data_IF_513700363200
#
_entry.id   IF_513700363200
#
_cell.length_a   1.000
_cell.length_b   1.000
_cell.length_c   1.000
_cell.angle_alpha   90.00
_cell.angle_beta   90.00
_cell.angle_gamma   90.00
#
_symmetry.space_group_name_H-M   'P 1'
#
loop_
_entity.id
_entity.type
_entity.pdbx_description
1 polymer ?
#
# COMPACT_ATOMS: atom_id res chain seq x y z
N UNK A 1 8.52 -14.02 -23.63
CA UNK A 1 7.44 -13.01 -24.02
C UNK A 1 8.06 -11.82 -24.15
N UNK A 2 7.47 -10.70 -24.74
CA UNK A 2 7.59 -9.45 -24.89
C UNK A 2 6.60 -8.89 -23.50
N UNK A 3 6.68 -7.28 -23.16
CA UNK A 3 5.95 -6.68 -22.16
C UNK A 3 4.80 -6.99 -22.97
N UNK A 4 4.44 -6.08 -24.04
CA UNK A 4 3.46 -6.53 -25.06
C UNK A 4 2.59 -7.90 -25.02
N UNK A 5 3.33 -8.64 -25.45
CA UNK A 5 2.54 -10.26 -25.09
C UNK A 5 2.01 -10.39 -23.57
N UNK A 6 2.90 -10.13 -23.13
CA UNK A 6 2.57 -10.66 -21.64
C UNK A 6 1.34 -9.49 -20.97
N UNK A 7 1.20 -8.48 -21.59
CA UNK A 7 0.11 -7.61 -21.48
C UNK A 7 -0.94 -8.39 -22.18
N UNK A 8 -1.16 -8.82 -22.95
CA UNK A 8 -2.28 -9.09 -23.82
C UNK A 8 -2.51 -11.07 -23.43
N UNK A 9 -1.44 -11.50 -23.13
CA UNK A 9 -2.01 -12.72 -22.40
C UNK A 9 -2.71 -12.72 -21.29
N UNK A 10 -2.45 -11.70 -20.52
CA UNK A 10 -2.47 -11.19 -19.12
C UNK A 10 -4.35 -10.67 -19.34
N UNK A 11 -4.78 -9.58 -19.95
CA UNK A 11 -5.93 -9.53 -20.40
C UNK A 11 -6.58 -10.23 -21.03
N UNK A 12 -6.41 -11.27 -21.96
CA UNK A 12 -7.51 -12.29 -22.24
C UNK A 12 -7.53 -13.44 -21.23
N UNK A 13 -6.65 -13.78 -20.61
CA UNK A 13 -7.09 -15.07 -19.43
C UNK A 13 -7.52 -14.26 -18.41
N UNK A 14 -7.62 -12.73 -18.14
CA UNK A 14 -8.88 -12.36 -16.85
C UNK A 14 -10.45 -12.01 -17.75
N UNK A 15 -9.92 -11.85 -18.92
CA UNK A 15 -11.18 -11.48 -19.76
C UNK A 15 -12.10 -13.19 -19.99
N UNK A 16 -11.33 -13.81 -20.50
CA UNK A 16 -11.61 -15.61 -20.15
C UNK A 16 -12.35 -15.59 -18.75
N UNK A 17 -11.79 -15.42 -17.32
CA UNK A 17 -11.78 -15.63 -16.43
C UNK A 17 -13.33 -14.55 -16.04
N UNK A 18 -13.50 -13.47 -16.51
CA UNK A 18 -14.54 -12.57 -16.41
C UNK A 18 -15.61 -11.98 -17.40
N UNK A 19 -16.24 -13.27 -18.08
CA UNK A 19 -16.95 -12.42 -19.37
C UNK A 19 -17.63 -11.53 -19.47
N UNK A 20 -18.22 -11.29 -19.01
CA UNK A 20 -18.93 -9.66 -18.46
C UNK A 20 -17.81 -8.56 -18.92
N UNK A 21 -16.49 -8.71 -18.93
CA UNK A 21 -15.43 -8.23 -19.99
C UNK A 21 -14.72 -8.48 -21.01
N UNK A 22 -15.14 -9.27 -21.48
CA UNK A 22 -15.19 -9.88 -22.52
C UNK A 22 -14.97 -9.39 -23.65
N UNK A 23 -15.87 -8.12 -23.47
CA UNK A 23 -16.85 -7.58 -24.72
C UNK A 23 -15.55 -6.25 -25.21
N UNK A 24 -14.79 -5.72 -24.07
CA UNK A 24 -13.67 -4.68 -24.36
C UNK A 24 -12.76 -5.46 -25.18
N UNK A 25 -12.90 -4.65 -26.65
CA UNK A 25 -11.48 -4.91 -27.41
C UNK A 25 -9.89 -4.69 -26.46
N UNK A 26 -8.71 -5.30 -26.99
CA UNK A 26 -7.73 -5.07 -26.37
C UNK A 26 -6.94 -3.84 -27.30
N UNK A 27 -6.96 -2.81 -26.61
CA UNK A 27 -6.33 -1.42 -27.76
C UNK A 27 -5.18 -1.92 -27.85
N UNK A 28 -4.69 -1.35 -29.21
CA UNK A 28 -3.92 -1.11 -29.77
C UNK A 28 -2.47 -0.62 -29.51
N UNK A 29 -2.58 0.28 -28.82
CA UNK A 29 -1.85 1.17 -28.43
C UNK A 29 -1.38 0.77 -26.40
N UNK A 30 -0.35 1.21 -26.38
CA UNK A 30 1.03 0.67 -24.71
C UNK A 30 -0.42 1.10 -23.43
N UNK A 31 -0.61 2.18 -23.51
CA UNK A 31 -1.17 3.08 -22.59
C UNK A 31 -2.99 2.86 -22.85
N UNK A 32 -3.81 2.42 -23.37
CA UNK A 32 -4.57 1.73 -23.48
C UNK A 32 -4.75 0.11 -22.94
N UNK A 33 -3.86 -0.73 -23.36
CA UNK A 33 -3.36 -1.95 -22.78
C UNK A 33 -3.34 -1.98 -21.10
N UNK A 34 -2.23 -1.02 -20.67
CA UNK A 34 -2.02 -0.82 -19.34
C UNK A 34 -3.00 -0.13 -19.09
N UNK A 35 -4.08 0.15 -19.10
CA UNK A 35 -4.85 0.92 -18.66
C UNK A 35 -6.43 -0.38 -18.49
N UNK A 36 -6.31 -1.04 -19.55
CA UNK A 36 -7.30 -2.00 -19.51
C UNK A 36 -6.94 -3.15 -18.41
N UNK A 37 -5.34 -3.69 -18.65
CA UNK A 37 -5.25 -4.86 -17.62
C UNK A 37 -5.38 -4.08 -16.12
N UNK A 38 -4.93 -2.98 -16.00
CA UNK A 38 -4.81 -2.43 -14.25
C UNK A 38 -6.50 -2.24 -13.89
N UNK A 39 -7.82 -1.94 -15.01
CA UNK A 39 -8.77 -2.37 -14.63
C UNK A 39 -9.34 -3.80 -14.45
N UNK A 40 -8.91 -4.24 -15.15
CA UNK A 40 -9.31 -6.14 -14.86
C UNK A 40 -8.66 -6.23 -13.33
N UNK A 41 -7.55 -5.94 -13.21
CA UNK A 41 -6.78 -6.81 -12.13
C UNK A 41 -8.00 -5.74 -11.00
N UNK A 42 -8.34 -5.03 -10.77
CA UNK A 42 -8.95 -4.05 -9.84
C UNK A 42 -10.21 -4.65 -9.69
N UNK A 43 -11.12 -5.03 -10.68
CA UNK A 43 -12.56 -5.46 -10.46
C UNK A 43 -12.31 -6.94 -10.30
N UNK A 44 -11.07 -7.61 -10.44
CA UNK A 44 -11.27 -9.52 -10.72
C UNK A 44 -11.36 -9.50 -8.69
N UNK A 45 -12.51 -10.36 -8.34
CA UNK A 45 -12.90 -11.22 -7.17
C UNK A 45 -11.91 -11.44 -6.80
N UNK A 46 -11.36 -11.72 -5.28
CA UNK A 46 -10.23 -12.38 -4.56
C UNK A 46 -10.55 -14.08 -5.21
N UNK A 47 -10.00 -14.70 -5.72
CA UNK A 47 -9.84 -16.38 -6.16
C UNK A 47 -8.04 -16.79 -6.65
N UNK A 48 -8.08 -17.74 -6.28
CA UNK A 48 -6.27 -18.34 -6.77
C UNK A 48 -6.43 -18.24 -8.17
N UNK A 49 -5.05 -18.23 -8.65
CA UNK A 49 -5.01 -17.99 -10.14
C UNK A 49 -3.91 -18.89 -10.94
N UNK A 50 -3.64 -19.67 -11.68
CA UNK A 50 -2.97 -20.42 -12.34
C UNK A 50 -1.65 -20.04 -12.24
N UNK A 51 -0.33 -21.36 -12.20
CA UNK A 51 0.88 -21.06 -12.02
C UNK A 51 1.27 -19.92 -13.37
N UNK A 52 0.57 -20.53 -14.82
CA UNK A 52 0.69 -20.11 -15.75
C UNK A 52 0.75 -18.43 -15.89
N UNK A 53 -0.43 -18.02 -15.13
CA UNK A 53 -0.72 -16.95 -15.13
C UNK A 53 0.27 -16.46 -14.09
N UNK A 54 -0.13 -16.24 -12.60
CA UNK A 54 0.86 -15.93 -12.02
C UNK A 54 2.46 -15.61 -12.28
N UNK A 55 3.11 -16.66 -13.13
CA UNK A 55 4.37 -16.64 -13.98
C UNK A 55 4.78 -15.49 -14.76
N UNK A 56 3.70 -15.29 -15.59
CA UNK A 56 3.40 -13.87 -16.66
C UNK A 56 3.05 -12.48 -16.48
N UNK A 57 2.40 -12.92 -15.11
CA UNK A 57 2.28 -11.41 -14.40
C UNK A 57 3.73 -11.43 -13.38
N UNK A 58 4.20 -12.13 -13.10
CA UNK A 58 5.28 -11.74 -12.22
C UNK A 58 6.63 -11.43 -13.04
N UNK A 59 6.76 -11.98 -14.38
CA UNK A 59 7.72 -11.41 -15.08
C UNK A 59 6.95 -9.80 -15.89
N UNK A 60 5.54 -9.36 -15.93
CA UNK A 60 5.36 -8.14 -16.24
C UNK A 60 6.18 -7.25 -15.03
N UNK A 61 5.00 -7.47 -13.61
CA UNK A 61 5.42 -6.52 -12.94
C UNK A 61 6.73 -6.06 -12.49
N UNK A 62 7.36 -6.87 -12.66
CA UNK A 62 8.97 -6.62 -11.83
C UNK A 62 9.38 -6.02 -13.40
N UNK A 63 9.43 -6.51 -14.25
CA UNK A 63 9.80 -5.29 -15.36
C UNK A 63 8.95 -3.65 -15.28
N UNK A 64 8.10 -3.67 -15.02
CA UNK A 64 6.71 -2.49 -14.89
C UNK A 64 7.55 -1.35 -13.36
N UNK A 65 8.06 -2.75 -12.48
CA UNK A 65 8.61 -1.90 -11.43
C UNK A 65 9.90 -0.85 -11.96
N UNK A 66 10.91 -1.65 -12.39
CA UNK A 66 11.93 -1.52 -13.23
C UNK A 66 11.42 -0.22 -14.43
N UNK A 67 10.36 -0.49 -15.05
CA UNK A 67 10.65 0.59 -16.07
C UNK A 67 10.16 2.17 -15.25
N UNK A 68 9.37 1.91 -14.27
CA UNK A 68 8.78 3.03 -13.30
C UNK A 68 10.03 4.09 -12.22
N UNK A 69 11.46 2.98 -12.32
CA UNK A 69 12.27 3.41 -12.00
C UNK A 69 11.99 3.03 -10.27
N UNK A 70 13.00 2.14 -9.30
CA UNK A 70 13.24 1.31 -8.25
C UNK A 70 13.91 2.07 -7.60
N UNK A 71 13.70 3.18 -6.38
CA UNK A 71 14.15 3.93 -5.73
C UNK A 71 14.59 2.93 -4.49
N UNK A 72 15.90 2.81 -4.05
CA UNK A 72 16.35 2.33 -2.73
C UNK A 72 16.21 3.06 -1.99
N UNK A 73 16.09 3.07 -0.26
CA UNK A 73 16.28 3.36 0.70
C UNK A 73 17.84 3.52 0.97
N UNK A 74 18.65 3.29 0.88
CA UNK A 74 19.78 4.15 0.71
C UNK A 74 20.77 4.33 -0.07
N UNK A 75 19.77 5.23 -0.80
CA UNK A 75 19.86 6.46 -1.35
C UNK A 75 19.35 7.45 -0.89
N UNK A 76 18.54 7.23 0.04
CA UNK A 76 17.80 8.27 0.34
C UNK A 76 18.71 9.21 1.67
N UNK A 77 18.64 10.14 2.06
CA UNK A 77 19.42 11.28 2.95
C UNK A 77 17.96 11.31 4.05
N UNK A 78 18.69 10.85 5.42
CA UNK A 78 17.53 11.23 6.61
C UNK A 78 17.32 12.87 6.88
N UNK A 79 16.17 13.17 7.67
CA UNK A 79 16.01 14.40 7.59
C UNK A 79 16.71 15.06 8.92
N UNK A 80 17.13 16.53 9.23
CA UNK A 80 18.01 17.10 9.98
C UNK A 80 17.15 17.00 11.75
N UNK A 81 15.72 16.32 11.88
CA UNK A 81 15.27 16.52 13.26
C UNK A 81 15.38 15.53 13.82
N UNK A 82 15.94 13.69 13.16
CA UNK A 82 16.09 12.73 13.24
C UNK A 82 16.99 11.85 12.25
N UNK A 83 18.13 10.93 12.63
CA UNK A 83 18.54 10.75 11.53
C UNK A 83 18.37 8.85 10.93
N UNK A 84 16.97 8.70 12.03
CA UNK A 84 16.19 7.47 11.71
C UNK A 84 14.66 7.86 10.72
N UNK A 85 14.67 9.01 10.69
CA UNK A 85 13.89 9.69 9.64
C UNK A 85 14.19 10.30 8.27
N UNK A 86 13.09 9.67 7.43
CA UNK A 86 13.30 10.23 6.09
C UNK A 86 12.04 10.57 5.20
N UNK A 87 11.93 11.58 4.44
CA UNK A 87 11.56 12.04 3.57
C UNK A 87 11.25 11.79 2.52
N UNK A 88 10.48 11.08 1.00
CA UNK A 88 10.69 10.61 0.03
C UNK A 88 9.59 11.09 -0.94
N UNK A 89 9.37 11.81 -1.97
CA UNK A 89 8.37 12.05 -2.83
C UNK A 89 8.30 10.84 -4.03
N UNK A 90 6.93 10.13 -3.97
CA UNK A 90 7.36 8.86 -4.91
C UNK A 90 6.12 7.98 -5.11
N UNK A 91 6.22 7.10 -6.01
CA UNK A 91 5.36 6.17 -6.01
C UNK A 91 5.94 4.93 -5.14
N UNK A 92 5.34 4.75 -3.92
CA UNK A 92 5.47 3.61 -2.67
C UNK A 92 5.56 2.21 -2.93
N UNK A 93 4.86 1.94 -4.68
CA UNK A 93 5.29 0.77 -4.97
C UNK A 93 6.60 0.73 -5.77
N UNK A 94 7.37 1.52 -5.59
CA UNK A 94 8.77 1.50 -6.13
C UNK A 94 9.65 1.43 -5.72
N UNK A 95 9.52 1.54 -4.20
CA UNK A 95 10.45 1.42 -2.95
C UNK A 95 10.73 0.55 -2.61
N UNK A 96 12.07 0.16 -2.53
CA UNK A 96 13.19 -0.74 -1.95
C UNK A 96 13.08 -0.81 -0.56
N UNK A 97 12.53 -1.40 0.31
CA UNK A 97 12.58 -1.53 2.03
C UNK A 97 11.69 -2.81 2.31
N UNK A 98 11.96 -2.69 3.63
CA UNK A 98 11.28 -3.96 4.52
C UNK A 98 10.02 -4.10 4.53
N UNK A 99 9.31 -2.94 4.59
CA UNK A 99 7.24 -2.66 4.77
C UNK A 99 7.07 -1.63 4.22
N UNK A 100 6.17 -2.33 3.39
CA UNK A 100 5.24 -0.63 2.87
C UNK A 100 4.19 -0.46 3.62
N UNK A 101 3.32 0.69 3.99
CA UNK A 101 1.73 0.86 4.68
C UNK A 101 0.84 0.93 3.50
N UNK A 102 -0.15 0.20 3.50
CA UNK A 102 -1.06 0.25 2.50
C UNK A 102 -2.32 0.87 3.49
N UNK A 103 -2.70 1.84 3.12
CA UNK A 103 -4.09 2.67 4.12
C UNK A 103 -5.17 1.86 3.36
N UNK A 104 -5.47 0.74 3.92
CA UNK A 104 -6.72 -0.48 3.39
C UNK A 104 -8.09 0.26 3.71
N UNK A 105 -8.86 0.01 3.07
CA UNK A 105 -10.30 -0.23 3.49
C UNK A 105 -10.58 -1.62 4.73
N UNK A 106 -11.71 -1.55 5.55
CA UNK A 106 -11.85 -2.73 6.75
C UNK A 106 -12.61 -3.94 5.84
N UNK A 107 -12.67 -3.82 4.69
CA UNK A 107 -12.90 -5.41 3.96
C UNK A 107 -11.27 -5.69 3.69
N UNK A 108 -9.95 -5.36 3.84
CA UNK A 108 -8.81 -5.69 3.17
C UNK A 108 -8.50 -6.12 2.06
N UNK A 109 -9.41 -6.18 1.31
CA UNK A 109 -9.33 -7.08 -0.01
C UNK A 109 -9.01 -5.81 -1.32
N UNK A 110 -8.63 -5.07 -1.02
CA UNK A 110 -8.20 -3.38 -1.83
C UNK A 110 -9.70 -3.12 -2.49
N UNK A 111 -9.32 -1.93 -3.47
CA UNK A 111 -10.25 -1.31 -3.99
C UNK A 111 -10.50 -1.56 -5.64
N UNK A 112 -12.00 -1.75 -5.48
CA UNK A 112 -12.63 -2.45 -6.97
C UNK A 112 -12.88 -1.16 -7.49
N UNK A 113 -12.48 -0.18 -7.22
CA UNK A 113 -13.19 0.77 -8.33
C UNK A 113 -12.09 0.75 -9.41
N UNK A 114 -11.97 0.35 -11.12
CA UNK A 114 -11.37 0.74 -11.65
C UNK A 114 -10.77 2.09 -12.24
N UNK A 115 -9.04 1.82 -12.41
CA UNK A 115 -8.54 3.18 -12.12
C UNK A 115 -8.77 3.96 -11.58
N UNK A 116 -8.73 4.09 -10.34
CA UNK A 116 -9.16 4.66 -9.49
C UNK A 116 -7.70 4.91 -8.82
N UNK A 117 -7.43 6.13 -8.65
CA UNK A 117 -5.72 6.87 -8.07
C UNK A 117 -5.93 6.37 -5.93
N UNK A 118 -6.28 6.05 -5.23
CA UNK A 118 -6.20 5.76 -4.04
C UNK A 118 -5.17 4.65 -3.91
N UNK A 119 -3.98 4.49 -3.14
CA UNK A 119 -2.95 4.17 -2.64
C UNK A 119 -3.56 2.55 -2.81
N UNK A 120 -4.45 1.73 -2.18
CA UNK A 120 -4.91 0.55 -1.90
C UNK A 120 -5.17 0.08 -3.24
N UNK A 121 -5.48 1.11 -4.22
CA UNK A 121 -6.03 0.28 -6.00
C UNK A 121 -4.78 0.30 -6.10
N UNK A 122 -3.82 0.95 -6.12
CA UNK A 122 -1.87 1.39 -6.75
C UNK A 122 -1.61 -0.10 -6.11
N UNK A 123 -1.02 0.00 -4.92
CA UNK A 123 -0.59 -1.56 -3.70
C UNK A 123 -0.96 -2.46 -4.69
N UNK A 124 -2.46 -3.08 -4.45
CA UNK A 124 -3.23 -4.01 -5.11
C UNK A 124 -3.28 -4.47 -6.43
N UNK A 125 -2.65 -3.60 -7.26
CA UNK A 125 -2.41 -3.74 -8.90
C UNK A 125 -0.65 -3.71 -8.79
N UNK A 126 0.04 -3.44 -8.45
CA UNK A 126 1.63 -3.78 -8.61
C UNK A 126 2.28 -4.96 -7.66
N UNK A 127 1.06 -5.31 -6.74
CA UNK A 127 1.53 -6.79 -6.23
C UNK A 127 1.13 -7.56 -6.59
N UNK A 128 0.29 -7.78 -7.24
CA UNK A 128 -0.46 -8.68 -8.55
C UNK A 128 -1.88 -9.46 -7.87
N UNK A 129 -2.28 -10.06 -8.22
CA UNK A 129 -3.65 -10.54 -7.94
C UNK A 129 -3.87 -11.36 -6.68
N UNK A 130 -2.33 -11.90 -6.33
CA UNK A 130 -2.45 -13.03 -4.94
C UNK A 130 -2.53 -11.85 -3.82
N UNK A 131 -2.23 -11.14 -3.61
CA UNK A 131 -2.37 -9.88 -2.80
C UNK A 131 -4.27 -10.14 -2.14
N UNK A 132 -4.82 -9.58 -3.13
CA UNK A 132 -6.43 -9.93 -2.63
C UNK A 132 -6.70 -11.02 -2.26
N UNK A 133 -5.93 -12.26 -2.91
CA UNK A 133 -6.39 -13.59 -2.51
C UNK A 133 -6.22 -13.92 -1.28
N UNK A 134 -4.90 -13.86 -0.55
CA UNK A 134 -4.30 -13.91 0.78
C UNK A 134 -5.00 -12.82 1.73
N UNK A 135 -5.26 -11.64 1.87
CA UNK A 135 -5.65 -11.03 2.28
C UNK A 135 -7.36 -10.88 2.26
N UNK A 136 -8.24 -11.81 1.33
CA UNK A 136 -9.35 -12.65 1.80
C UNK A 136 -9.65 -13.64 2.52
N UNK A 137 -8.07 -14.73 2.29
CA UNK A 137 -8.30 -15.51 3.35
C UNK A 137 -8.08 -15.71 4.57
N UNK A 138 -7.14 -14.70 5.02
CA UNK A 138 -6.71 -13.93 6.47
C UNK A 138 -7.93 -13.35 6.89
N UNK A 139 -9.38 -12.49 5.88
CA UNK A 139 -10.37 -11.74 6.50
C UNK A 139 -11.08 -13.36 6.77
N UNK A 140 -11.29 -13.82 5.61
CA UNK A 140 -12.13 -15.22 6.23
C UNK A 140 -11.96 -16.08 7.57
N UNK A 141 -10.87 -16.25 7.38
CA UNK A 141 -9.98 -16.93 8.69
C UNK A 141 -10.53 -16.28 10.15
N UNK A 142 -10.98 -15.06 9.94
CA UNK A 142 -11.26 -13.83 11.11
C UNK A 142 -12.15 -14.53 11.12
N UNK A 143 -13.36 -13.75 9.92
CA UNK A 143 -14.79 -14.27 10.34
C UNK A 143 -15.28 -15.56 10.62
N UNK A 144 -14.06 -16.90 10.55
CA UNK A 144 -14.74 -17.90 11.07
C UNK A 144 -15.16 -17.76 12.84
N UNK A 145 -14.05 -16.50 13.53
CA UNK A 145 -13.95 -16.62 14.80
C UNK A 145 -14.91 -15.55 15.34
N UNK A 146 -14.76 -14.36 14.02
CA UNK A 146 -15.69 -13.20 14.99
C UNK A 146 -17.16 -12.99 14.61
N UNK A 147 -17.44 -13.85 13.35
CA UNK A 147 -18.72 -13.51 13.09
C UNK A 147 -18.52 -13.55 11.63
N UNK A 148 -19.52 -13.43 10.50
CA UNK A 148 -19.46 -13.07 9.46
C UNK A 148 -19.46 -11.85 9.24
N UNK A 149 -20.17 -10.52 9.79
CA UNK A 149 -20.27 -9.30 9.71
C UNK A 149 -18.89 -8.76 9.67
N UNK A 150 -17.93 -9.57 10.30
CA UNK A 150 -16.15 -8.91 11.03
C UNK A 150 -15.81 -8.04 9.45
N UNK A 151 -15.70 -6.51 10.17
CA UNK A 151 -14.41 -5.92 9.29
C UNK A 151 -13.39 -5.72 10.23
N UNK A 152 -12.15 -5.79 9.48
CA UNK A 152 -11.00 -5.15 10.53
C UNK A 152 -11.06 -4.02 11.15
N UNK A 153 -11.08 -4.10 12.50
CA UNK A 153 -11.08 -2.64 12.93
C UNK A 153 -9.68 -1.53 12.81
N UNK A 154 -10.19 -0.32 12.86
CA UNK A 154 -9.67 0.62 12.84
C UNK A 154 -8.38 0.73 13.72
N UNK A 155 -7.16 0.88 13.25
CA UNK A 155 -5.36 0.70 13.88
C UNK A 155 -5.21 -0.69 13.71
N UNK A 156 -5.79 -1.85 13.26
CA UNK A 156 -5.35 -3.67 13.50
C UNK A 156 -4.68 -3.62 12.14
N UNK A 157 -3.71 -3.78 12.32
CA UNK A 157 -2.64 -4.08 11.11
C UNK A 157 -2.93 -5.05 10.37
N UNK A 158 -3.01 -5.80 9.58
CA UNK A 158 -2.72 -6.92 8.65
C UNK A 158 -1.18 -7.19 7.68
N UNK A 159 -0.28 -8.03 8.05
CA UNK A 159 0.62 -8.16 7.49
C UNK A 159 0.52 -9.46 6.37
N UNK A 160 1.08 -8.73 4.89
CA UNK A 160 1.53 -10.13 4.19
C UNK A 160 2.98 -9.80 3.48
N UNK A 161 3.21 -10.46 2.48
CA UNK A 161 4.30 -10.77 1.70
C UNK A 161 3.87 -9.42 0.38
N UNK A 162 4.83 -8.84 -0.06
CA UNK A 162 4.82 -7.98 -1.23
C UNK A 162 4.46 -8.26 -2.46
N UNK A 163 4.66 -9.66 -2.58
CA UNK A 163 4.61 -10.19 -3.74
C UNK A 163 5.79 -9.18 -5.03
N UNK A 164 5.01 -8.48 -5.76
CA UNK A 164 5.74 -8.14 -6.73
C UNK A 164 6.11 -6.91 -6.86
N UNK A 165 6.02 -6.07 -5.32
CA UNK A 165 6.68 -4.82 -5.10
C UNK A 165 8.16 -4.87 -4.53
N UNK A 166 9.18 -4.41 -5.14
CA UNK A 166 10.15 -4.56 -4.37
C UNK A 166 10.80 -4.66 -3.01
N UNK A 167 9.50 -3.85 -2.15
CA UNK A 167 9.53 -4.37 -0.49
C UNK A 167 9.13 -5.34 -0.34
N UNK A 168 9.68 -6.08 0.53
CA UNK A 168 9.77 -7.76 1.70
C UNK A 168 7.81 -7.92 2.00
N UNK A 169 7.06 -6.55 2.12
CA UNK A 169 5.86 -6.88 3.66
C UNK A 169 5.54 -5.40 2.77
N UNK A 170 3.83 -5.69 2.69
CA UNK A 170 3.02 -4.91 3.26
C UNK A 170 2.58 -4.72 4.22
N UNK A 171 2.28 -4.05 4.89
CA UNK A 171 1.32 -4.04 6.12
C UNK A 171 -0.17 -3.16 6.09
N UNK A 172 -0.84 -3.94 5.85
CA UNK A 172 -2.39 -2.73 5.60
C UNK A 172 -2.98 -2.39 7.21
N UNK A 173 -3.67 -1.34 7.20
CA UNK A 173 -4.25 -0.55 8.20
C UNK A 173 -5.11 0.07 7.61
N UNK A 174 -6.56 -0.07 8.39
CA UNK A 174 -7.31 0.88 8.21
C UNK A 174 -7.42 2.07 9.33
N UNK A 175 -6.79 3.51 8.01
CA UNK A 175 -7.11 4.42 9.14
C UNK A 175 -8.42 4.95 9.66
N UNK A 176 -8.69 6.22 10.46
CA UNK A 176 -9.76 6.89 10.97
C UNK A 176 -10.82 7.63 9.76
N UNK A 177 -12.01 7.65 9.57
CA UNK A 177 -12.62 8.05 8.76
C UNK A 177 -12.75 9.64 9.83
N UNK A 178 -12.86 10.70 8.71
CA UNK A 178 -13.14 12.17 9.68
C UNK A 178 -14.51 12.74 8.77
N UNK A 179 -15.56 12.17 9.59
CA UNK A 179 -16.96 13.00 9.15
C UNK A 179 -18.14 13.27 10.79
N UNK A 180 -18.47 14.42 10.28
CA UNK A 180 -18.12 15.55 9.91
C UNK A 180 -17.28 16.75 10.09
N UNK A 181 -16.63 16.51 11.28
CA UNK A 181 -15.42 17.29 12.91
C UNK A 181 -14.45 16.30 12.93
N UNK A 182 -13.31 16.65 12.53
CA UNK A 182 -11.83 15.74 13.49
C UNK A 182 -11.93 15.97 14.81
N UNK A 183 -12.59 14.41 15.60
CA UNK A 183 -12.28 14.87 17.04
C UNK A 183 -11.17 14.17 17.80
N UNK A 184 -11.32 14.35 19.01
CA UNK A 184 -9.65 13.51 19.71
C UNK A 184 -9.85 11.99 19.47
N UNK A 185 -10.72 11.23 19.31
CA UNK A 185 -10.89 9.55 18.73
C UNK A 185 -9.94 9.23 17.72
N UNK A 186 -10.36 10.60 16.30
CA UNK A 186 -9.64 10.25 15.27
C UNK A 186 -8.10 10.25 15.12
N UNK A 187 -8.07 11.24 16.21
CA UNK A 187 -6.46 11.75 16.07
C UNK A 187 -5.62 10.64 17.13
N UNK A 188 -6.47 9.79 18.08
CA UNK A 188 -5.63 8.94 18.81
C UNK A 188 -5.78 7.48 18.08
N UNK A 189 -6.74 7.06 17.17
CA UNK A 189 -6.79 5.73 16.64
C UNK A 189 -5.73 6.61 15.32
N UNK A 190 -5.48 7.36 14.24
CA UNK A 190 -4.25 7.86 14.06
C UNK A 190 -3.38 7.43 14.31
N UNK A 191 -3.00 7.77 15.90
CA UNK A 191 -1.65 7.60 16.27
C UNK A 191 -1.55 5.79 16.66
N UNK A 192 -2.56 5.53 17.15
CA UNK A 192 -2.37 4.00 16.77
C UNK A 192 -2.03 3.51 15.94
N UNK A 193 -2.73 4.15 14.67
CA UNK A 193 -1.79 2.76 12.76
C UNK A 193 -0.85 3.39 12.93
N UNK A 194 -0.25 4.31 13.37
CA UNK A 194 1.73 4.19 13.01
C UNK A 194 2.11 3.10 14.50
N UNK A 195 1.79 3.39 15.33
CA UNK A 195 2.19 2.75 16.48
C UNK A 195 2.08 1.15 16.07
N UNK A 196 1.18 0.61 15.63
CA UNK A 196 0.65 -1.08 15.42
C UNK A 196 1.23 -1.08 14.46
N UNK A 197 1.74 0.08 13.10
CA UNK A 197 2.46 -0.90 12.44
C UNK A 197 3.70 -0.83 12.57
N UNK A 198 4.32 0.14 13.16
CA UNK A 198 6.30 0.19 14.11
C UNK A 198 6.41 -1.35 14.90
N UNK A 199 4.92 -1.32 15.79
CA UNK A 199 4.78 -2.87 16.45
C UNK A 199 5.10 -3.92 15.45
N UNK A 200 4.05 -4.31 14.35
CA UNK A 200 4.19 -5.32 13.85
C UNK A 200 5.28 -5.63 12.99
N UNK A 201 5.70 -4.58 12.17
CA UNK A 201 7.00 -4.43 11.55
C UNK A 201 8.15 -4.63 12.94
N UNK A 202 8.57 -4.38 13.40
CA UNK A 202 9.49 -4.73 14.41
C UNK A 202 9.71 -6.06 14.78
N UNK A 203 8.10 -6.73 15.05
CA UNK A 203 7.94 -8.08 15.28
C UNK A 203 8.57 -9.05 14.21
N UNK A 204 8.02 -8.77 13.22
CA UNK A 204 8.39 -9.51 11.48
C UNK A 204 10.24 -9.13 11.07
N UNK A 205 10.45 -8.39 11.98
CA UNK A 205 12.15 -7.97 11.88
C UNK A 205 12.54 -7.11 10.64
N UNK A 206 11.62 -6.39 10.75
CA UNK A 206 12.05 -5.13 9.68
C UNK A 206 12.84 -4.10 10.28
N UNK A 207 13.58 -3.89 9.51
CA UNK A 207 14.55 -2.73 9.97
C UNK A 207 14.21 -1.45 9.37
N UNK A 208 13.00 -1.60 8.15
CA UNK A 208 13.07 -0.17 7.56
C UNK A 208 10.98 -0.53 7.36
N UNK A 209 10.49 1.02 7.38
CA UNK A 209 9.57 0.86 7.11
C UNK A 209 8.99 2.28 6.60
N UNK A 210 8.18 1.86 5.39
CA UNK A 210 7.72 3.17 4.43
C UNK A 210 6.20 3.87 4.66
N UNK A 211 5.92 5.18 5.09
CA UNK A 211 4.60 5.31 5.66
C UNK A 211 3.76 6.50 4.31
N UNK A 212 2.82 5.39 4.06
CA UNK A 212 1.65 6.73 3.04
C UNK A 212 1.25 7.65 4.32
N UNK A 213 0.63 8.75 3.83
CA UNK A 213 -0.38 9.88 4.34
C UNK A 213 -1.73 9.34 4.63
N UNK A 214 -1.18 8.41 5.62
CA UNK A 214 -2.89 7.56 6.50
C UNK A 214 -3.99 8.73 6.52
N UNK A 215 -5.02 8.01 6.18
CA UNK A 215 -6.17 8.61 6.17
C UNK A 215 -6.65 9.97 5.40
N UNK A 216 -5.36 10.37 5.04
CA UNK A 216 -5.44 12.06 4.45
C UNK A 216 -6.55 12.23 2.80
N UNK A 217 -6.84 11.20 2.38
CA UNK A 217 -7.44 10.77 0.94
C UNK A 217 -8.81 11.16 1.30
N UNK A 218 -9.54 9.68 0.49
CA UNK A 218 -10.78 10.00 0.84
C UNK A 218 -11.54 9.67 2.36
N UNK A 219 -11.03 9.60 3.21
CA UNK A 219 -11.18 9.33 4.28
C UNK A 219 -10.88 10.74 5.38
N UNK A 220 -10.51 12.13 4.81
CA UNK A 220 -11.04 13.27 5.01
C UNK A 220 -10.04 13.85 6.18
N UNK A 221 -9.18 13.19 6.70
CA UNK A 221 -8.05 13.56 7.92
C UNK A 221 -7.75 14.89 7.28
N UNK A 222 -7.27 15.95 8.00
CA UNK A 222 -6.66 17.01 7.79
C UNK A 222 -5.07 16.86 7.65
N UNK A 223 -4.72 16.84 6.90
CA UNK A 223 -3.04 16.94 6.27
C UNK A 223 -2.00 17.07 6.99
N UNK A 224 -2.00 18.63 7.45
CA UNK A 224 -1.56 18.98 8.56
C UNK A 224 -1.13 18.60 9.93
N UNK A 225 -2.58 18.45 10.25
CA UNK A 225 -2.87 17.50 11.24
C UNK A 225 -2.52 15.72 11.41
N UNK A 226 -1.95 15.39 10.21
CA UNK A 226 -2.47 14.15 9.95
C UNK A 226 -0.60 13.98 9.83
N UNK A 227 0.69 14.57 9.33
CA UNK A 227 1.59 14.79 9.49
C UNK A 227 2.17 15.57 10.98
N UNK A 228 1.82 16.31 11.56
CA UNK A 228 1.64 16.19 13.03
C UNK A 228 1.91 14.95 13.90
N UNK A 229 0.71 14.45 13.95
CA UNK A 229 0.52 13.15 14.46
C UNK A 229 1.51 11.93 14.26
N UNK A 230 1.51 12.26 12.77
CA UNK A 230 2.69 11.12 12.50
C UNK A 230 3.80 11.25 12.78
N UNK A 231 4.37 12.00 12.20
CA UNK A 231 5.87 12.67 12.94
C UNK A 231 5.97 12.36 14.36
N UNK A 232 5.13 12.87 14.96
CA UNK A 232 5.25 12.88 16.78
C UNK A 232 5.21 11.27 17.58
N UNK A 233 4.03 10.77 16.54
CA UNK A 233 4.23 9.30 17.27
C UNK A 233 5.21 8.48 17.01
N UNK A 234 5.81 8.59 15.62
CA UNK A 234 6.89 7.74 14.68
C UNK A 234 7.76 8.16 16.03
N UNK A 235 8.35 9.20 16.51
CA UNK A 235 9.49 9.45 17.34
C UNK A 235 9.41 9.45 18.27
N UNK A 236 7.75 9.14 19.00
CA UNK A 236 7.52 8.78 20.67
C UNK A 236 8.19 7.50 20.30
N UNK A 237 7.33 6.49 19.35
CA UNK A 237 7.83 5.26 19.38
C UNK A 237 9.44 5.21 19.07
N UNK A 238 10.04 5.29 18.24
CA UNK A 238 11.53 4.89 18.31
C UNK A 238 12.50 5.19 19.64
N UNK A 239 12.03 6.39 20.29
CA UNK A 239 12.44 6.86 21.29
C UNK A 239 11.75 5.43 22.66
N UNK A 240 10.77 5.39 22.38
CA UNK A 240 10.38 4.00 23.78
C UNK A 240 11.25 2.95 23.54
N UNK A 241 11.43 2.75 22.08
CA UNK A 241 11.96 1.87 21.45
C UNK A 241 13.30 1.53 21.11
N UNK A 242 14.17 1.74 22.16
CA UNK A 242 15.78 1.85 22.09
C UNK A 242 16.45 0.76 21.27
N UNK A 243 16.39 -0.61 21.52
CA UNK A 243 16.61 -1.66 21.08
C UNK A 243 15.71 -2.42 20.22
N UNK A 244 14.93 -2.17 19.55
CA UNK A 244 14.22 -2.56 18.18
C UNK A 244 14.84 -2.37 17.37
N UNK A 245 14.54 -3.22 16.14
CA UNK A 245 15.32 -3.58 14.83
C UNK A 245 15.46 -2.05 13.66
N UNK A 246 14.09 -1.59 14.31
CA UNK A 246 13.75 -0.66 13.37
C UNK A 246 14.87 0.14 13.21
N UNK A 247 15.15 1.12 12.27
CA UNK A 247 16.61 2.03 12.13
C UNK A 247 16.29 2.86 10.85
N UNK A 248 15.40 2.25 10.46
CA UNK A 248 14.26 4.04 9.11
C UNK A 248 13.47 3.92 9.00
N UNK A 249 12.38 5.05 9.55
CA UNK A 249 11.32 5.47 9.21
C UNK A 249 10.93 6.52 7.87
N UNK A 250 10.36 6.17 7.02
CA UNK A 250 10.33 6.82 6.11
C UNK A 250 8.94 7.73 5.76
N UNK A 251 8.67 8.62 5.44
CA UNK A 251 7.51 9.17 5.78
C UNK A 251 7.29 9.45 4.04
N UNK A 252 6.61 8.64 2.85
CA UNK A 252 6.27 8.72 1.48
C UNK A 252 4.91 9.50 1.64
N UNK A 253 5.11 10.32 1.00
CA UNK A 253 4.55 11.65 0.14
C UNK A 253 4.21 11.55 -1.28
N UNK A 254 2.90 11.97 -2.01
CA UNK A 254 2.88 11.89 -3.67
C UNK A 254 2.41 13.19 -4.13
N UNK A 255 1.95 14.19 -3.41
CA UNK A 255 1.78 15.47 -3.65
C UNK A 255 2.86 16.44 -3.20
N UNK A 256 2.65 17.70 -3.92
CA UNK A 256 3.70 18.62 -3.60
C UNK A 256 3.53 19.27 -1.90
N UNK A 257 2.04 19.41 -2.11
CA UNK A 257 1.46 20.00 -0.44
C UNK A 257 1.55 18.84 0.59
N UNK A 258 1.67 17.64 0.08
CA UNK A 258 2.13 16.87 1.14
C UNK A 258 3.57 16.94 1.84
N UNK A 259 4.66 17.41 0.50
CA UNK A 259 5.96 17.19 0.66
C UNK A 259 6.30 18.81 1.62
N UNK A 260 5.47 19.74 1.46
CA UNK A 260 5.66 20.74 1.74
C UNK A 260 5.56 20.75 3.36
N UNK A 261 4.45 19.98 3.68
CA UNK A 261 3.90 19.90 5.02
C UNK A 261 4.93 19.44 5.64
N UNK A 262 5.67 18.06 5.62
CA UNK A 262 6.08 17.39 5.92
C UNK A 262 7.47 17.97 6.28
N UNK A 263 8.00 18.53 5.18
CA UNK A 263 9.36 19.33 4.63
C UNK A 263 9.03 20.76 6.31
N UNK A 264 7.99 21.48 6.52
CA UNK A 264 8.49 22.20 7.15
C UNK A 264 8.42 21.54 8.49
N UNK A 265 7.87 20.37 8.93
CA UNK A 265 7.61 19.46 10.57
C UNK A 265 9.32 19.35 10.38
N UNK A 266 9.89 18.40 9.66
CA UNK A 266 10.97 17.52 9.55
C UNK A 266 12.43 18.33 9.83
N UNK A 267 12.21 19.76 9.35
CA UNK A 267 13.25 20.57 9.39
C UNK A 267 13.64 21.43 10.89
N UNK A 268 12.63 21.01 11.87
CA UNK A 268 12.71 21.53 12.71
C UNK A 268 13.33 21.05 14.30
#
# INVERSE_FOLDING_TARGET
MTQEERRKYLIGALQEEMPEYGRYEIPADDQGQRDLLRALFNVRLPAPASQEFLKVQDEYLSLRAEEKGITDISDLSPVPLDPRLYLWQGDITTLRCDAVINAANSQMTGCYRPLHNCEDNIVGTFSGVELRWDTYQKMEALRKINGQDYQQPTAVPMITPAYNLPSRYIIHVVGPIVSPFLKKEHKDQLAACYRNCLDIAAEHGCESIAFCCISTGVFMFPQNKAAEIAVKTVREWLNGHPDSCMKKVIFNVFKDSDMEIYRNILSQ
#
